data_IF_129727794792
#
_entry.id   IF_129727794792
#
_cell.length_a   1.000
_cell.length_b   1.000
_cell.length_c   1.000
_cell.angle_alpha   90.00
_cell.angle_beta   90.00
_cell.angle_gamma   90.00
#
_symmetry.space_group_name_H-M   'P 1'
#
loop_
_entity.id
_entity.type
_entity.pdbx_description
1 polymer ?
#
# COMPACT_ATOMS: atom_id res chain seq x y z
N UNK A 1 22.12 9.58 12.35
CA UNK A 1 22.73 8.23 13.81
C UNK A 1 22.85 7.29 12.50
N UNK A 2 24.14 6.29 12.87
CA UNK A 2 24.09 4.84 12.17
C UNK A 2 24.81 3.65 13.19
N UNK A 3 24.28 2.68 12.82
CA UNK A 3 24.27 1.31 13.26
C UNK A 3 24.96 0.31 12.37
N UNK A 4 25.86 -0.70 12.60
CA UNK A 4 25.86 -1.83 11.76
C UNK A 4 24.94 -3.04 12.60
N UNK A 5 24.61 -3.79 11.60
CA UNK A 5 23.64 -4.42 12.04
C UNK A 5 24.13 -5.88 11.51
N UNK A 6 24.91 -6.63 11.99
CA UNK A 6 25.33 -8.45 11.74
C UNK A 6 24.60 -9.15 12.24
N UNK A 7 24.19 -10.29 11.47
CA UNK A 7 23.51 -11.56 11.33
C UNK A 7 24.49 -12.25 12.26
N UNK A 8 25.86 -12.42 12.25
CA UNK A 8 26.96 -13.25 13.51
C UNK A 8 26.82 -12.49 14.22
N UNK A 9 26.51 -11.59 14.51
CA UNK A 9 27.10 -11.23 15.76
C UNK A 9 25.40 -10.22 16.75
N UNK A 10 24.78 -11.52 16.88
CA UNK A 10 23.24 -10.57 17.55
C UNK A 10 23.10 -10.22 18.88
N UNK A 11 24.42 -10.71 19.59
CA UNK A 11 24.54 -10.27 20.86
C UNK A 11 25.05 -8.38 21.10
N UNK A 12 25.82 -8.30 20.31
CA UNK A 12 26.21 -6.42 20.25
C UNK A 12 25.40 -5.66 19.51
N UNK A 13 24.64 -6.67 18.35
CA UNK A 13 23.73 -5.97 17.63
C UNK A 13 22.47 -5.56 18.17
N UNK A 14 21.87 -5.93 19.20
CA UNK A 14 21.08 -5.98 20.09
C UNK A 14 21.37 -4.57 21.20
N UNK A 15 22.83 -5.51 21.69
CA UNK A 15 23.17 -4.12 22.53
C UNK A 15 23.28 -2.73 22.26
N UNK A 16 23.52 -3.09 20.82
CA UNK A 16 23.57 -1.18 20.11
C UNK A 16 22.43 -0.67 19.88
N UNK A 17 21.56 -1.33 19.48
CA UNK A 17 20.16 -1.01 19.11
C UNK A 17 18.82 -0.83 20.40
N UNK A 18 19.40 -1.73 21.22
CA UNK A 18 18.42 -0.96 22.03
C UNK A 18 18.09 -0.52 22.87
N UNK A 19 19.77 0.47 23.35
CA UNK A 19 19.41 1.92 24.25
C UNK A 19 19.35 3.10 22.98
N UNK A 20 19.50 2.67 21.82
CA UNK A 20 19.23 3.37 20.46
C UNK A 20 18.11 4.06 20.76
N UNK A 21 16.94 2.87 20.13
CA UNK A 21 15.75 3.55 20.00
C UNK A 21 15.34 3.08 21.35
N UNK A 22 15.40 2.52 22.42
CA UNK A 22 14.58 2.45 23.30
C UNK A 22 13.63 1.18 23.40
N UNK A 23 14.07 0.49 23.10
CA UNK A 23 13.07 -0.97 22.83
C UNK A 23 12.30 -1.65 23.99
N UNK A 24 11.45 -2.02 23.58
CA UNK A 24 10.79 -2.94 24.90
C UNK A 24 11.87 -4.65 24.88
N UNK A 25 11.64 -5.16 25.79
CA UNK A 25 12.51 -6.56 25.74
C UNK A 25 11.64 -7.79 24.38
N UNK A 26 10.34 -7.54 24.50
CA UNK A 26 9.93 -7.86 23.45
C UNK A 26 9.80 -8.01 22.26
N UNK A 27 10.32 -6.18 21.67
CA UNK A 27 10.67 -6.12 20.59
C UNK A 27 12.31 -7.06 20.17
N UNK A 28 12.89 -6.57 21.24
CA UNK A 28 14.34 -7.31 20.74
C UNK A 28 14.28 -8.44 20.60
N UNK A 29 13.59 -9.18 21.55
CA UNK A 29 13.63 -10.34 20.93
C UNK A 29 13.27 -10.83 19.44
N UNK A 30 12.10 -10.27 19.30
CA UNK A 30 11.61 -10.34 17.67
C UNK A 30 12.49 -10.21 16.75
N UNK A 31 12.71 -8.96 17.23
CA UNK A 31 14.02 -8.30 16.48
C UNK A 31 15.79 -8.98 16.09
N UNK A 32 15.90 -10.13 17.17
CA UNK A 32 16.81 -10.92 16.98
C UNK A 32 16.11 -11.71 16.42
N UNK A 33 14.92 -12.70 15.96
CA UNK A 33 14.62 -13.84 14.98
C UNK A 33 14.46 -12.37 14.00
N UNK A 34 14.58 -11.31 13.18
CA UNK A 34 14.49 -10.70 12.23
C UNK A 34 15.54 -11.25 11.68
N UNK A 35 16.28 -10.17 12.60
CA UNK A 35 18.06 -9.85 11.94
C UNK A 35 18.51 -11.47 11.57
N UNK A 36 18.27 -12.43 12.52
CA UNK A 36 19.02 -13.49 11.74
C UNK A 36 18.16 -14.20 11.15
N UNK A 37 17.38 -13.62 9.84
CA UNK A 37 16.82 -13.73 8.62
C UNK A 37 18.25 -13.22 7.23
N UNK A 38 18.83 -12.47 8.00
CA UNK A 38 19.77 -11.56 7.29
C UNK A 38 20.94 -12.23 6.87
N UNK A 39 20.62 -11.97 5.31
CA UNK A 39 22.39 -12.73 4.91
C UNK A 39 23.60 -12.48 4.74
N UNK A 40 23.58 -11.46 5.20
CA UNK A 40 24.62 -10.16 5.24
C UNK A 40 24.39 -8.80 6.08
N UNK A 41 25.89 -8.37 6.88
CA UNK A 41 25.67 -7.16 7.98
C UNK A 41 24.89 -6.24 7.03
N UNK A 42 23.96 -5.08 7.64
CA UNK A 42 23.99 -4.03 6.81
C UNK A 42 24.37 -2.79 7.79
N UNK A 43 24.15 -1.44 7.42
CA UNK A 43 24.14 -0.24 8.24
C UNK A 43 22.29 0.35 8.17
N UNK A 44 22.36 0.73 9.72
CA UNK A 44 21.04 1.70 9.66
C UNK A 44 21.34 2.80 10.23
N UNK A 45 20.43 3.28 9.59
CA UNK A 45 20.63 5.03 9.87
C UNK A 45 19.26 5.23 10.12
N UNK A 46 19.32 6.49 11.60
CA UNK A 46 18.26 7.39 11.65
C UNK A 46 18.40 8.80 11.23
N UNK A 47 17.67 8.97 10.43
CA UNK A 47 17.19 10.89 10.02
C UNK A 47 15.97 11.27 10.88
N UNK A 48 17.03 12.11 11.60
CA UNK A 48 15.84 12.64 12.74
C UNK A 48 15.31 14.04 11.70
N UNK A 49 16.16 14.78 10.99
CA UNK A 49 15.85 15.59 10.33
C UNK A 49 14.46 15.13 9.69
N UNK A 50 14.29 14.69 8.55
CA UNK A 50 13.39 14.15 7.86
C UNK A 50 11.89 13.08 8.84
N UNK A 51 12.56 12.70 9.64
CA UNK A 51 11.57 12.13 10.56
C UNK A 51 10.76 12.86 11.48
N UNK A 52 10.87 14.42 11.72
CA UNK A 52 9.81 15.10 11.96
C UNK A 52 9.25 15.59 10.87
N UNK A 53 9.33 15.68 9.47
CA UNK A 53 8.28 16.24 8.51
C UNK A 53 7.94 14.85 8.42
N UNK A 54 7.79 13.75 8.84
CA UNK A 54 6.72 12.48 8.22
C UNK A 54 6.03 12.12 9.50
N UNK A 55 6.52 13.22 10.95
CA UNK A 55 5.85 12.70 11.72
C UNK A 55 4.44 12.69 11.57
N UNK A 56 3.68 13.89 11.14
CA UNK A 56 2.23 14.23 10.72
C UNK A 56 1.90 13.16 9.58
N UNK A 57 2.23 12.94 8.35
CA UNK A 57 2.32 12.42 7.30
C UNK A 57 1.14 10.91 7.71
N UNK A 58 0.54 11.11 8.13
CA UNK A 58 -0.45 9.35 8.47
C UNK A 58 -0.11 8.54 7.02
N UNK A 59 -0.01 9.12 5.65
CA UNK A 59 -0.21 8.15 4.57
C UNK A 59 1.38 7.54 4.16
N UNK A 60 2.62 8.50 4.75
CA UNK A 60 4.35 8.46 4.08
C UNK A 60 4.97 6.89 5.16
N UNK A 61 5.33 6.52 4.16
CA UNK A 61 6.57 5.67 4.76
C UNK A 61 7.71 6.04 5.82
N UNK A 62 7.59 5.34 6.63
CA UNK A 62 8.03 5.80 8.16
C UNK A 62 9.86 5.42 7.75
N UNK A 63 10.29 4.50 6.54
CA UNK A 63 11.64 3.90 6.50
C UNK A 63 11.51 3.78 4.88
N UNK A 64 12.79 4.21 4.96
CA UNK A 64 13.09 3.66 2.95
C UNK A 64 14.58 2.72 2.82
N UNK A 65 15.03 2.28 1.92
CA UNK A 65 16.76 1.67 1.25
C UNK A 65 17.16 2.47 0.48
N UNK A 66 18.42 2.72 0.78
CA UNK A 66 19.52 3.34 0.16
C UNK A 66 19.71 2.18 -0.87
N UNK A 67 19.81 2.10 -2.24
CA UNK A 67 19.58 0.96 -2.88
C UNK A 67 21.12 1.44 -3.51
N UNK A 68 21.87 2.17 -3.25
CA UNK A 68 23.38 2.39 -3.68
C UNK A 68 24.36 1.48 -2.27
N UNK A 69 23.72 1.87 -1.44
CA UNK A 69 24.54 1.52 -0.23
C UNK A 69 23.53 0.35 0.72
N UNK A 70 22.86 -0.33 0.21
CA UNK A 70 22.15 -0.93 1.48
C UNK A 70 22.20 -0.95 2.41
N UNK A 71 21.85 0.25 2.44
CA UNK A 71 21.56 0.90 3.73
C UNK A 71 19.82 1.18 4.19
N UNK A 72 18.99 0.62 5.64
CA UNK A 72 17.76 1.04 6.40
C UNK A 72 18.12 1.99 6.49
N UNK A 73 16.90 3.09 6.32
CA UNK A 73 16.80 4.39 6.45
C UNK A 73 15.65 4.13 7.30
N UNK A 74 15.55 4.67 8.55
CA UNK A 74 14.49 4.81 9.50
C UNK A 74 13.87 6.50 9.53
N UNK A 75 12.98 6.99 9.78
CA UNK A 75 12.25 8.42 9.64
C UNK A 75 11.06 7.97 11.03
N UNK A 76 10.97 6.76 11.80
CA UNK A 76 10.21 7.34 13.13
C UNK A 76 10.93 6.17 14.18
N UNK A 77 10.73 6.35 15.28
CA UNK A 77 11.18 5.66 16.69
C UNK A 77 10.38 4.34 17.11
N UNK A 78 9.55 4.31 16.64
CA UNK A 78 7.78 3.36 17.20
C UNK A 78 8.27 1.93 16.53
N UNK A 79 8.49 1.16 17.91
CA UNK A 79 8.64 -0.29 17.56
C UNK A 79 7.98 -0.72 16.39
N UNK A 80 6.48 -0.90 16.17
CA UNK A 80 5.87 -1.67 15.33
C UNK A 80 6.61 -1.01 13.63
N UNK A 81 7.00 -0.01 13.68
CA UNK A 81 7.80 0.63 12.13
C UNK A 81 8.74 0.12 12.41
N UNK A 82 9.69 -0.33 12.96
CA UNK A 82 11.44 -0.95 13.08
C UNK A 82 11.06 -2.18 13.39
N UNK A 83 10.06 -2.85 13.56
CA UNK A 83 10.07 -4.18 12.70
C UNK A 83 9.49 -4.59 11.91
N UNK A 84 8.62 -3.41 11.39
CA UNK A 84 8.19 -3.56 10.03
C UNK A 84 9.95 -3.61 8.45
N UNK A 85 10.32 -2.34 9.12
CA UNK A 85 11.23 -2.26 8.40
C UNK A 85 12.05 -3.02 8.11
N UNK A 86 12.79 -3.53 9.35
CA UNK A 86 13.65 -5.22 9.43
C UNK A 86 12.73 -6.31 8.78
N UNK A 87 11.91 -6.95 8.71
CA UNK A 87 11.44 -7.48 7.98
C UNK A 87 11.31 -7.38 6.72
N UNK A 88 11.25 -5.98 6.23
CA UNK A 88 11.23 -5.51 4.59
C UNK A 88 12.55 -6.11 4.31
N UNK A 89 13.25 -4.47 4.63
CA UNK A 89 15.07 -4.95 4.67
C UNK A 89 15.14 -6.89 4.60
N UNK A 90 14.69 -7.79 5.41
CA UNK A 90 15.42 -8.79 5.05
C UNK A 90 14.71 -9.35 3.63
N UNK A 91 13.35 -9.20 3.44
CA UNK A 91 12.87 -9.10 2.27
C UNK A 91 13.73 -8.63 0.88
N UNK A 92 13.57 -7.40 1.18
CA UNK A 92 15.01 -6.95 0.29
C UNK A 92 16.46 -7.83 -0.13
N UNK A 93 17.03 -8.49 1.51
CA UNK A 93 18.35 -8.69 1.24
C UNK A 93 18.42 -9.81 0.24
N UNK A 94 17.09 -10.79 0.92
CA UNK A 94 17.07 -12.22 -0.09
C UNK A 94 16.25 -12.19 -1.32
N UNK A 95 16.49 -10.94 -1.61
CA UNK A 95 16.19 -10.77 -3.80
C UNK A 95 14.54 -10.17 -4.06
N UNK A 96 13.76 -10.04 -3.24
CA UNK A 96 12.57 -9.49 -3.93
C UNK A 96 13.10 -8.08 -3.90
N UNK A 97 12.27 -8.62 -5.08
CA UNK A 97 12.45 -6.53 -6.10
C UNK A 97 11.63 -5.90 -5.50
N UNK A 98 12.37 -4.56 -5.29
CA UNK A 98 11.67 -3.25 -4.88
C UNK A 98 11.38 -2.30 -5.79
N UNK A 99 11.31 -2.65 -7.43
CA UNK A 99 11.21 -1.59 -8.32
C UNK A 99 11.68 -0.28 -8.01
N UNK A 100 12.24 0.20 -6.95
CA UNK A 100 12.96 1.51 -6.58
C UNK A 100 13.65 2.04 -7.92
N UNK A 101 13.86 3.08 -8.28
CA UNK A 101 14.17 3.94 -9.38
C UNK A 101 13.28 3.74 -10.43
N UNK A 102 12.30 2.87 -10.93
CA UNK A 102 11.22 2.80 -12.10
C UNK A 102 11.02 4.45 -12.12
N UNK A 103 10.64 4.36 -13.99
CA UNK A 103 10.20 5.77 -14.15
C UNK A 103 9.02 5.92 -14.14
N UNK A 104 8.30 4.84 -13.57
CA UNK A 104 6.65 4.84 -13.58
C UNK A 104 6.52 4.97 -12.38
N UNK A 105 6.44 5.55 -11.64
CA UNK A 105 6.12 5.51 -10.13
C UNK A 105 4.81 4.86 -9.02
N UNK A 106 3.84 4.44 -10.34
CA UNK A 106 2.58 3.00 -9.42
C UNK A 106 3.52 2.00 -9.78
N UNK A 107 4.53 1.24 -10.45
CA UNK A 107 5.01 0.35 -10.23
C UNK A 107 5.60 0.39 -8.69
N UNK A 108 6.09 1.30 -8.47
CA UNK A 108 6.78 1.27 -6.94
C UNK A 108 5.62 0.85 -6.11
N UNK A 109 5.05 1.90 -5.96
CA UNK A 109 3.43 1.74 -5.39
C UNK A 109 2.70 0.33 -5.08
N UNK A 110 3.08 -0.51 -6.80
CA UNK A 110 2.24 -1.31 -6.88
C UNK A 110 3.12 -2.31 -6.39
N UNK A 111 4.26 -2.32 -6.20
CA UNK A 111 5.64 -3.47 -5.58
C UNK A 111 5.39 -3.12 -3.96
N UNK A 112 5.33 -2.12 -3.54
CA UNK A 112 5.07 -2.04 -2.00
C UNK A 112 3.97 -2.52 -1.49
N UNK A 113 3.57 -2.55 -2.54
CA UNK A 113 1.70 -2.96 -2.01
C UNK A 113 1.82 -4.50 -2.07
N UNK A 114 2.29 -5.19 -3.18
CA UNK A 114 2.97 -6.99 -3.19
C UNK A 114 3.54 -7.37 -1.68
N UNK A 115 4.43 -6.17 -1.27
CA UNK A 115 5.47 -6.73 -0.08
C UNK A 115 4.63 -6.88 1.27
N UNK A 116 3.55 -6.69 1.28
CA UNK A 116 2.82 -6.13 2.37
C UNK A 116 2.28 -7.77 2.61
N UNK A 117 1.65 -8.85 1.94
CA UNK A 117 0.96 -9.60 2.16
C UNK A 117 2.15 -10.29 2.35
N UNK A 118 2.82 -10.60 1.97
CA UNK A 118 4.44 -11.46 2.30
C UNK A 118 4.59 -11.43 3.59
N UNK A 119 5.41 -9.53 3.96
CA UNK A 119 5.56 -9.26 5.21
C UNK A 119 4.73 -9.60 6.60
N UNK A 120 2.98 -9.64 6.34
CA UNK A 120 2.14 -9.93 7.56
C UNK A 120 2.37 -11.16 7.54
N UNK A 121 2.61 -12.15 6.13
CA UNK A 121 2.90 -13.92 6.33
C UNK A 121 4.10 -14.27 7.42
N UNK A 122 5.09 -13.48 7.22
CA UNK A 122 6.55 -13.29 7.67
C UNK A 122 6.30 -13.05 9.68
N UNK A 123 5.36 -11.48 9.32
CA UNK A 123 5.32 -10.89 11.30
C UNK A 123 4.31 -12.69 11.77
N UNK A 124 3.20 -13.15 11.27
CA UNK A 124 2.11 -14.27 11.48
C UNK A 124 3.34 -15.78 12.19
N UNK A 125 3.90 -15.71 11.21
CA UNK A 125 4.84 -16.98 10.99
C UNK A 125 5.65 -16.27 12.84
N UNK A 126 6.16 -15.48 12.72
CA UNK A 126 6.80 -14.87 13.79
C UNK A 126 6.52 -14.70 15.61
N UNK A 127 5.08 -15.13 15.45
CA UNK A 127 4.00 -14.25 16.11
C UNK A 127 3.72 -13.24 16.60
N UNK A 128 4.36 -12.54 15.71
CA UNK A 128 4.17 -10.93 15.54
C UNK A 128 2.42 -10.97 15.46
N UNK A 129 1.46 -10.13 16.14
CA UNK A 129 0.15 -9.70 15.90
C UNK A 129 0.16 -8.78 14.17
N UNK A 130 -0.92 -8.93 13.73
CA UNK A 130 -1.03 -8.51 12.02
C UNK A 130 -2.57 -7.43 12.46
N UNK A 131 -2.16 -6.55 12.45
CA UNK A 131 -3.62 -5.62 12.74
C UNK A 131 -4.47 -5.45 10.85
N UNK A 132 -5.51 -6.96 11.10
CA UNK A 132 -6.10 -6.58 9.79
C UNK A 132 -7.54 -5.72 9.74
N UNK A 133 -7.52 -4.85 10.38
CA UNK A 133 -8.48 -3.76 10.57
C UNK A 133 -8.19 -2.51 9.86
N UNK A 134 -8.68 -1.64 8.36
CA UNK A 134 -8.32 -0.82 8.35
C UNK A 134 -8.30 0.60 9.88
N UNK A 135 -7.27 1.34 9.35
CA UNK A 135 -6.36 2.53 10.39
C UNK A 135 -7.27 3.80 9.76
N UNK A 136 -7.42 3.69 8.47
CA UNK A 136 -8.07 4.77 8.07
C UNK A 136 -9.28 4.90 6.92
N UNK A 137 -9.93 5.95 6.65
CA UNK A 137 -10.98 6.04 5.87
C UNK A 137 -10.49 6.91 4.76
N UNK A 138 -10.88 6.36 3.39
CA UNK A 138 -10.81 7.72 2.39
C UNK A 138 -12.25 7.33 1.59
N UNK A 139 -12.77 8.45 1.50
CA UNK A 139 -14.05 8.98 0.65
C UNK A 139 -15.45 8.95 1.95
N UNK A 140 -16.29 9.48 1.84
CA UNK A 140 -16.78 9.99 2.67
C UNK A 140 -18.36 9.55 2.18
N UNK A 141 -19.67 8.42 2.91
CA UNK A 141 -20.74 8.39 2.30
C UNK A 141 -21.27 9.77 2.39
N UNK A 142 -22.24 9.73 1.24
CA UNK A 142 -23.32 11.32 1.35
C UNK A 142 -23.92 11.05 2.83
N UNK A 143 -23.98 12.08 3.26
CA UNK A 143 -24.77 12.60 4.38
C UNK A 143 -26.45 11.70 4.40
N UNK A 144 -27.42 11.46 5.35
CA UNK A 144 -28.23 10.93 5.61
C UNK A 144 -29.55 11.60 4.71
N UNK A 145 -29.20 12.97 4.18
CA UNK A 145 -30.14 13.84 3.06
C UNK A 145 -29.65 14.17 2.06
N UNK A 146 -28.87 12.52 1.46
CA UNK A 146 -28.04 12.72 0.37
C UNK A 146 -27.51 14.01 -0.03
N UNK A 147 -27.16 14.78 1.11
CA UNK A 147 -25.99 16.00 0.52
C UNK A 147 -24.23 15.40 0.59
N UNK A 148 -23.68 15.73 -0.29
CA UNK A 148 -22.19 15.11 -0.25
C UNK A 148 -21.56 16.20 0.87
N UNK A 149 -21.11 14.65 1.50
CA UNK A 149 -20.20 15.32 2.71
C UNK A 149 -19.18 16.19 2.38
N UNK A 150 -18.68 17.31 3.12
CA UNK A 150 -17.98 18.23 2.70
C UNK A 150 -16.28 16.83 2.52
N UNK A 151 -15.55 17.16 0.88
CA UNK A 151 -14.96 15.96 1.40
C UNK A 151 -13.19 16.76 1.60
N UNK A 152 -12.74 16.72 2.44
CA UNK A 152 -11.75 17.40 2.95
C UNK A 152 -10.10 17.30 1.90
N UNK A 153 -10.55 15.51 1.26
CA UNK A 153 -9.42 15.32 0.19
C UNK A 153 -10.72 15.68 -0.75
N UNK A 154 -9.68 16.04 -2.35
CA UNK A 154 -10.71 16.30 -3.74
C UNK A 154 -11.25 14.60 -4.15
N UNK A 155 -11.41 13.92 -3.41
CA UNK A 155 -11.42 12.06 -3.35
C UNK A 155 -12.34 12.06 -4.43
N UNK A 156 -14.00 12.52 -4.39
CA UNK A 156 -14.72 12.42 -5.13
C UNK A 156 -14.62 13.06 -6.97
N UNK A 157 -13.86 14.01 -7.08
CA UNK A 157 -13.40 14.79 -7.73
C UNK A 157 -12.35 13.99 -8.57
N UNK A 158 -11.42 13.40 -7.85
CA UNK A 158 -10.14 12.27 -8.35
C UNK A 158 -11.04 10.90 -8.63
N UNK A 159 -12.19 10.65 -8.01
CA UNK A 159 -12.87 8.97 -8.97
C UNK A 159 -13.68 9.65 -10.04
N UNK A 160 -14.06 11.07 -10.32
CA UNK A 160 -14.93 11.50 -11.33
C UNK A 160 -14.61 11.31 -12.60
N UNK A 161 -13.07 10.85 -13.04
CA UNK A 161 -12.66 11.48 -14.07
C UNK A 161 -11.41 10.10 -14.44
N UNK A 162 -11.90 9.12 -15.70
CA UNK A 162 -10.55 8.23 -15.82
C UNK A 162 -9.48 9.08 -16.52
N UNK A 163 -8.10 9.52 -15.81
CA UNK A 163 -7.00 10.34 -16.13
C UNK A 163 -5.45 9.66 -15.12
N UNK A 164 -4.23 10.16 -15.54
CA UNK A 164 -3.65 9.39 -15.25
C UNK A 164 -3.62 9.48 -13.47
N UNK A 165 -3.63 10.99 -12.86
CA UNK A 165 -3.76 11.24 -11.55
C UNK A 165 -4.94 9.84 -10.83
N UNK A 166 -6.17 10.13 -11.32
CA UNK A 166 -6.95 8.93 -10.78
C UNK A 166 -6.66 7.42 -10.93
N UNK A 167 -5.45 7.41 -11.94
CA UNK A 167 -5.06 6.17 -12.20
C UNK A 167 -4.28 5.53 -10.80
N UNK A 168 -3.12 7.05 -10.79
CA UNK A 168 -2.17 6.52 -9.51
C UNK A 168 -2.42 6.72 -8.77
N UNK A 169 -3.49 7.23 -8.32
CA UNK A 169 -4.62 7.32 -6.24
C UNK A 169 -4.36 5.85 -6.71
N UNK A 170 -5.35 4.82 -7.44
CA UNK A 170 -6.28 3.91 -7.54
C UNK A 170 -4.93 3.48 -6.77
N UNK A 171 -3.64 3.10 -7.35
CA UNK A 171 -2.63 2.21 -7.48
C UNK A 171 -2.29 2.50 -5.73
N UNK A 172 -2.27 3.52 -5.45
CA UNK A 172 -1.61 4.03 -4.22
C UNK A 172 -2.65 3.23 -2.77
N UNK A 173 -3.98 3.62 -3.10
CA UNK A 173 -5.16 3.04 -2.36
C UNK A 173 -5.06 1.41 -2.50
N UNK A 174 -5.15 0.94 -3.47
CA UNK A 174 -5.34 -0.55 -3.71
C UNK A 174 -3.72 -1.18 -2.49
N UNK A 175 -2.67 -0.44 -2.69
CA UNK A 175 -1.39 -0.83 -1.92
C UNK A 175 -2.07 -0.35 -0.34
N UNK A 176 -2.67 0.07 -0.16
CA UNK A 176 -3.23 0.44 1.46
C UNK A 176 -3.97 -0.41 1.58
N UNK A 177 -3.59 -1.61 2.54
CA UNK A 177 -4.56 -2.63 3.20
C UNK A 177 -4.86 -1.69 4.97
N UNK A 178 -4.25 -1.16 4.95
CA UNK A 178 -4.64 0.24 6.34
C UNK A 178 -5.26 0.67 5.73
N UNK A 179 -6.15 1.27 4.75
CA UNK A 179 -7.16 2.27 3.83
C UNK A 179 -8.58 1.83 4.02
N UNK A 180 -9.43 2.13 4.16
CA UNK A 180 -11.34 1.41 3.84
C UNK A 180 -11.53 2.88 2.66
N UNK A 181 -11.52 2.19 1.49
CA UNK A 181 -11.98 3.02 0.73
C UNK A 181 -13.97 3.26 0.74
N UNK A 182 -14.25 4.24 0.53
CA UNK A 182 -15.61 4.55 0.05
C UNK A 182 -16.16 4.87 -0.74
N UNK A 183 -16.20 4.18 -2.23
CA UNK A 183 -16.38 4.60 -3.46
C UNK A 183 -17.60 5.47 -4.00
N UNK A 184 -17.84 7.02 -3.80
CA UNK A 184 -19.25 7.85 -4.36
C UNK A 184 -19.87 6.67 -5.42
N UNK A 185 -21.16 6.92 -5.73
CA UNK A 185 -21.65 6.52 -6.73
C UNK A 185 -21.48 6.96 -7.98
N UNK A 186 -21.29 7.66 -7.78
CA UNK A 186 -20.95 8.48 -9.19
C UNK A 186 -19.42 8.61 -9.93
N UNK A 187 -18.44 7.27 -8.95
CA UNK A 187 -17.32 6.77 -9.63
C UNK A 187 -16.97 6.13 -10.78
N UNK A 188 -16.54 7.15 -10.99
CA UNK A 188 -15.98 6.27 -13.04
C UNK A 188 -15.99 5.20 -13.12
N UNK A 189 -16.33 4.05 -13.64
CA UNK A 189 -16.55 2.79 -13.49
C UNK A 189 -14.64 2.12 -13.86
N UNK A 190 -13.72 2.90 -15.06
CA UNK A 190 -12.43 2.55 -14.86
C UNK A 190 -11.56 2.57 -14.12
N UNK A 191 -11.98 3.52 -12.78
CA UNK A 191 -11.19 4.16 -12.14
C UNK A 191 -11.44 2.74 -10.78
N UNK A 192 -12.82 2.35 -10.76
CA UNK A 192 -12.96 1.29 -10.00
C UNK A 192 -12.17 -0.21 -10.24
N UNK A 193 -12.34 -0.25 -11.50
CA UNK A 193 -11.44 -0.89 -11.75
C UNK A 193 -10.32 -1.41 -11.49
N UNK A 194 -9.67 -0.37 -11.93
CA UNK A 194 -7.89 0.02 -11.56
C UNK A 194 -8.16 -0.35 -9.89
N UNK A 195 -8.80 -0.18 -9.10
CA UNK A 195 -8.84 -0.22 -7.65
C UNK A 195 -8.99 -1.73 -7.43
N UNK A 196 -9.83 -1.95 -7.94
CA UNK A 196 -10.52 -3.72 -7.75
C UNK A 196 -8.98 -4.74 -7.96
N UNK A 197 -8.76 -4.15 -9.29
CA UNK A 197 -7.73 -5.33 -10.48
C UNK A 197 -6.47 -5.49 -9.53
N UNK A 198 -6.25 -4.24 -8.91
CA UNK A 198 -4.56 -3.61 -8.25
C UNK A 198 -4.93 -4.61 -6.99
N UNK A 199 -6.40 -4.73 -6.12
CA UNK A 199 -6.11 -5.11 -4.67
C UNK A 199 -6.15 -6.36 -5.27
N UNK A 200 -6.66 -7.08 -6.71
CA UNK A 200 -6.54 -8.93 -6.17
C UNK A 200 -5.02 -9.01 -6.93
N UNK A 201 -4.80 -8.25 -7.72
CA UNK A 201 -3.39 -8.40 -8.37
C UNK A 201 -1.94 -8.74 -7.19
N UNK A 202 -2.32 -7.69 -6.57
CA UNK A 202 -1.37 -7.76 -4.90
C UNK A 202 -1.40 -8.93 -4.34
N UNK A 203 -2.98 -9.27 -4.09
CA UNK A 203 -3.06 -10.55 -3.53
C UNK A 203 -2.73 -11.92 -3.91
N UNK A 204 -2.93 -12.01 -5.47
CA UNK A 204 -2.18 -12.83 -6.34
C UNK A 204 -0.88 -12.97 -6.58
N UNK A 205 0.15 -11.74 -6.59
CA UNK A 205 1.56 -11.69 -6.57
C UNK A 205 1.96 -12.60 -5.20
N UNK A 206 1.48 -12.04 -4.22
CA UNK A 206 1.72 -12.31 -3.07
C UNK A 206 1.49 -13.91 -2.21
N UNK A 207 0.80 -14.06 -2.56
CA UNK A 207 -0.34 -15.76 -2.04
C UNK A 207 0.43 -16.64 -2.22
N UNK A 208 0.53 -17.43 -1.00
CA UNK A 208 1.61 -18.15 -0.47
C UNK A 208 2.84 -18.51 -0.31
N UNK A 209 3.41 -17.12 -0.36
CA UNK A 209 4.95 -17.03 -0.36
C UNK A 209 5.48 -16.55 0.89
N UNK A 210 6.75 -17.09 1.05
CA UNK A 210 7.50 -16.96 1.69
C UNK A 210 9.26 -16.20 2.46
N UNK A 211 9.56 -15.47 2.53
CA UNK A 211 11.11 -15.35 2.67
C UNK A 211 11.70 -16.22 1.70
N UNK A 212 11.80 -17.30 1.71
CA UNK A 212 12.40 -18.44 0.71
C UNK A 212 11.89 -18.28 -0.96
N UNK A 213 10.76 -17.24 -1.02
CA UNK A 213 10.64 -17.47 -2.64
C UNK A 213 10.48 -16.75 -3.38
N UNK A 214 11.54 -16.05 -2.93
CA UNK A 214 11.69 -14.15 -3.87
C UNK A 214 11.69 -14.19 -5.24
N UNK A 215 12.55 -15.41 -6.19
CA UNK A 215 12.11 -15.73 -7.20
C UNK A 215 11.22 -16.03 -7.97
N UNK A 216 9.79 -16.77 -7.03
CA UNK A 216 8.80 -16.93 -7.64
C UNK A 216 8.00 -15.57 -7.14
N UNK A 217 8.04 -14.27 -6.16
CA UNK A 217 7.62 -13.82 -6.18
C UNK A 217 8.21 -12.23 -7.70
N UNK A 218 9.33 -12.38 -7.76
CA UNK A 218 9.71 -11.40 -8.71
C UNK A 218 8.94 -11.92 -10.08
N UNK A 219 8.76 -13.00 -10.33
CA UNK A 219 8.54 -13.57 -11.65
C UNK A 219 6.89 -13.35 -11.86
N UNK A 220 5.87 -13.64 -10.79
CA UNK A 220 4.70 -13.02 -10.47
C UNK A 220 4.31 -11.82 -10.87
N UNK A 221 5.62 -10.83 -10.02
CA UNK A 221 5.58 -9.21 -9.70
C UNK A 221 5.65 -8.59 -11.40
N UNK A 222 6.69 -9.20 -12.18
CA UNK A 222 7.15 -8.73 -13.62
C UNK A 222 5.51 -9.07 -14.61
N UNK A 223 5.10 -10.28 -14.16
CA UNK A 223 4.30 -10.38 -15.26
C UNK A 223 2.95 -9.72 -14.84
N UNK A 224 2.58 -9.18 -13.46
CA UNK A 224 1.70 -8.81 -12.69
C UNK A 224 1.37 -7.05 -13.54
N UNK A 225 2.88 -6.49 -13.66
CA UNK A 225 3.50 -5.30 -13.56
C UNK A 225 2.97 -5.14 -15.40
N UNK A 226 3.00 -6.44 -16.41
CA UNK A 226 3.13 -6.23 -17.61
C UNK A 226 1.76 -6.34 -18.00
N UNK A 227 1.07 -7.50 -17.59
CA UNK A 227 -0.58 -7.66 -17.60
C UNK A 227 -0.96 -5.91 -17.03
N UNK A 228 -0.74 -5.45 -16.19
CA UNK A 228 -1.28 -4.07 -15.66
C UNK A 228 -1.03 -3.44 -17.12
N UNK A 229 -0.19 -3.06 -17.14
CA UNK A 229 0.22 -2.29 -18.21
C UNK A 229 -0.36 -2.37 -19.50
N UNK A 230 -0.55 -3.49 -19.92
CA UNK A 230 -1.27 -3.96 -21.06
C UNK A 230 -2.75 -3.51 -20.90
N UNK A 231 -3.61 -3.69 -19.91
CA UNK A 231 -4.68 -3.80 -19.91
C UNK A 231 -5.51 -2.27 -19.06
N UNK A 232 -4.56 -1.28 -18.50
CA UNK A 232 -4.98 -0.06 -18.48
C UNK A 232 -3.81 1.09 -19.42
N UNK A 233 -3.03 0.82 -19.84
CA UNK A 233 -2.14 1.44 -20.77
C UNK A 233 -1.62 3.19 -20.44
N UNK A 234 -1.47 3.11 -18.46
CA UNK A 234 -1.01 4.12 -18.08
C UNK A 234 -0.34 5.42 -18.89
N UNK A 235 0.52 5.08 -19.86
CA UNK A 235 1.56 5.92 -20.55
C UNK A 235 0.55 6.85 -21.58
N UNK A 236 -1.17 6.54 -21.98
CA UNK A 236 -1.55 6.96 -22.46
C UNK A 236 -2.53 7.85 -21.90
N UNK A 237 -2.89 7.63 -20.39
CA UNK A 237 -3.82 8.56 -19.81
C UNK A 237 -3.85 10.22 -20.17
N UNK A 238 -4.70 10.82 -19.87
CA UNK A 238 -4.57 12.01 -20.05
C UNK A 238 -4.05 12.58 -18.72
N UNK A 239 -3.56 13.96 -18.88
CA UNK A 239 -3.46 15.01 -17.79
C UNK A 239 -4.87 15.26 -17.26
N UNK A 240 -4.99 15.30 -15.74
CA UNK A 240 -6.49 15.93 -15.12
C UNK A 240 -6.53 17.33 -16.13
N UNK A 241 -7.40 18.06 -16.17
CA UNK A 241 -7.73 19.36 -16.75
C UNK A 241 -8.15 20.18 -15.56
N UNK A 242 -8.64 19.71 -14.17
CA UNK A 242 -8.48 20.18 -13.43
C UNK A 242 -7.48 20.42 -12.28
N UNK A 243 -6.53 20.01 -12.48
CA UNK A 243 -5.61 20.78 -11.89
C UNK A 243 -4.88 21.62 -12.36
N UNK A 244 -5.26 21.95 -13.75
CA UNK A 244 -4.41 23.59 -14.51
C UNK A 244 -5.43 24.85 -13.68
N UNK A 245 -6.34 24.41 -12.67
CA UNK A 245 -7.18 24.93 -12.01
C UNK A 245 -6.89 25.81 -11.08
N UNK A 246 -6.10 24.54 -10.39
CA UNK A 246 -5.49 24.93 -8.93
C UNK A 246 -4.41 25.69 -8.87
N UNK A 247 -3.63 26.08 -9.71
CA UNK A 247 -2.65 26.89 -10.24
C UNK A 247 -3.12 28.50 -10.31
N UNK A 248 -4.80 28.57 -10.68
CA UNK A 248 -4.95 30.13 -11.10
C UNK A 248 -6.02 30.64 -10.58
N UNK A 249 -6.75 29.80 -9.40
CA UNK A 249 -8.38 30.17 -8.71
C UNK A 249 -8.09 29.74 -7.06
N UNK A 250 -7.65 30.82 -6.33
CA UNK A 250 -8.48 31.27 -5.31
C UNK A 250 -10.07 31.70 -5.50
N UNK A 251 -10.97 30.37 -5.18
CA UNK A 251 -12.35 30.81 -4.80
C UNK A 251 -12.56 30.72 -6.30
N UNK A 252 -13.42 29.80 -6.96
CA UNK A 252 -15.00 29.35 -7.52
C UNK A 252 -15.73 28.13 -6.83
N UNK A 253 -16.70 27.81 -6.38
CA UNK A 253 -17.37 26.69 -6.12
C UNK A 253 -18.45 26.73 -7.48
N UNK A 254 -17.92 25.92 -8.46
CA UNK A 254 -19.09 26.00 -9.79
C UNK A 254 -18.93 24.62 -10.45
N UNK A 255 -19.67 23.81 -10.51
CA UNK A 255 -20.09 22.71 -11.84
C UNK A 255 -18.91 22.00 -12.11
N UNK A 256 -19.44 20.59 -11.78
CA UNK A 256 -18.74 19.86 -12.42
C UNK A 256 -19.02 19.52 -13.90
N UNK A 257 -18.47 19.14 -14.93
CA UNK A 257 -18.30 19.36 -16.44
C UNK A 257 -19.15 17.85 -16.64
N UNK A 258 -20.28 17.44 -17.42
CA UNK A 258 -20.90 16.51 -17.63
C UNK A 258 -20.02 15.05 -18.44
N UNK A 259 -20.82 14.23 -17.64
CA UNK A 259 -19.64 12.87 -17.70
C UNK A 259 -20.35 12.40 -19.26
N UNK A 260 -19.14 11.84 -19.93
CA UNK A 260 -18.92 11.26 -21.00
C UNK A 260 -19.67 9.71 -21.24
N UNK A 261 -20.70 9.31 -21.57
CA UNK A 261 -20.90 7.55 -21.49
C UNK A 261 -20.04 7.49 -22.75
N UNK A 262 -18.95 6.17 -22.47
CA UNK A 262 -17.98 5.83 -23.53
C UNK A 262 -19.00 4.42 -23.48
N UNK A 263 -19.77 4.31 -24.36
CA UNK A 263 -20.57 3.14 -24.71
C UNK A 263 -19.87 1.60 -25.04
N UNK A 264 -18.43 2.27 -24.96
CA UNK A 264 -17.51 1.10 -25.44
C UNK A 264 -16.72 0.53 -24.14
N UNK A 265 -17.19 0.29 -23.22
CA UNK A 265 -16.09 -0.26 -21.36
C UNK A 265 -16.52 -1.83 -21.19
N UNK A 266 -15.58 -2.47 -21.99
CA UNK A 266 -15.13 -3.59 -21.51
C UNK A 266 -15.41 -4.07 -20.26
N UNK A 267 -15.29 -3.30 -19.53
CA UNK A 267 -15.51 -3.37 -17.74
C UNK A 267 -16.65 -3.71 -17.38
N UNK A 268 -17.44 -3.23 -17.93
CA UNK A 268 -18.87 -3.12 -17.51
C UNK A 268 -19.48 -4.58 -16.84
N UNK A 269 -19.21 -5.79 -17.95
CA UNK A 269 -19.86 -6.80 -17.46
C UNK A 269 -18.61 -7.45 -16.11
N UNK A 270 -17.30 -7.19 -16.22
CA UNK A 270 -17.03 -7.36 -15.00
C UNK A 270 -17.30 -7.00 -13.73
N UNK A 271 -17.42 -5.91 -13.99
CA UNK A 271 -17.73 -5.10 -12.60
C UNK A 271 -19.50 -5.87 -12.16
N UNK A 272 -19.98 -5.89 -12.92
CA UNK A 272 -21.71 -6.37 -12.66
C UNK A 272 -21.44 -7.88 -11.98
N UNK A 273 -20.31 -8.49 -12.87
CA UNK A 273 -20.02 -10.02 -12.30
C UNK A 273 -19.52 -9.90 -10.83
N UNK A 274 -19.14 -8.81 -10.72
CA UNK A 274 -17.96 -8.74 -8.98
C UNK A 274 -18.84 -8.54 -8.46
N UNK A 275 -19.81 -7.88 -8.69
CA UNK A 275 -21.08 -7.71 -7.54
C UNK A 275 -22.98 -8.56 -7.84
N UNK A 276 -22.86 -9.58 -8.60
CA UNK A 276 -24.04 -10.53 -9.08
C UNK A 276 -24.08 -11.38 -7.68
N UNK A 277 -22.98 -12.10 -7.03
CA UNK A 277 -22.34 -13.23 -6.08
C UNK A 277 -23.16 -12.61 -4.83
N UNK A 278 -24.22 -12.31 -4.59
CA UNK A 278 -24.90 -12.21 -3.35
C UNK A 278 -26.26 -12.05 -3.69
N UNK A 279 -26.41 -13.40 -3.75
CA UNK A 279 -27.95 -14.01 -3.03
C UNK A 279 -27.89 -15.35 -3.68
N UNK A 280 -27.21 -16.41 -2.77
CA UNK A 280 -27.79 -17.66 -2.42
C UNK A 280 -27.01 -18.41 -1.28
N UNK A 281 -27.86 -17.30 0.08
CA UNK A 281 -27.54 -18.12 1.27
C UNK A 281 -28.93 -18.91 1.33
N UNK A 282 -29.06 -19.67 1.43
CA UNK A 282 -30.20 -20.91 1.23
C UNK A 282 -30.64 -20.72 2.65
N UNK A 283 -31.87 -20.16 2.81
CA UNK A 283 -32.95 -20.33 3.88
C UNK A 283 -32.76 -21.93 4.73
N UNK A 284 -31.73 -21.95 5.84
CA UNK A 284 -31.89 -23.38 6.56
C UNK A 284 -32.18 -22.65 7.72
N UNK A 285 -33.46 -22.74 8.21
CA UNK A 285 -34.21 -23.04 9.69
C UNK A 285 -33.03 -23.28 10.62
N UNK A 286 -32.77 -22.66 11.44
CA UNK A 286 -32.77 -23.08 13.28
C UNK A 286 -33.47 -21.95 14.17
N UNK A 287 -34.59 -22.45 14.45
CA UNK A 287 -34.54 -22.17 15.99
C UNK A 287 -33.75 -21.96 17.09
N UNK A 288 -33.50 -20.52 17.60
CA UNK A 288 -32.79 -20.50 19.12
C UNK A 288 -34.35 -19.30 19.91
N UNK A 289 -35.19 -20.07 20.70
CA UNK A 289 -35.70 -19.42 21.76
C UNK A 289 -34.51 -19.11 23.36
N UNK A 290 -34.49 -17.44 23.30
CA UNK A 290 -34.38 -17.22 24.82
C UNK A 290 -32.94 -16.47 24.99
#
# INVERSE_FOLDING_TARGET
>A
MQYLVDPSNLDETLEQLTPAFNLPDQTCTILRRIIAMFPRPIEVMVDEATALLYQDLAMADKFSFDMDTDALVLFSWEPEVIIDAFIEMAMYLNGFATMLGNREEWIIEFTIGTWKPVKNRIKRQLGIQVHDHPRMVVGLPPNKDQTPADDPYPFRKLVSSYDIVSFHQMVVLAARDDVAVYFPPETHSKVLAVYVYMRRAIQEVAQGLSLGDYEEFNTRLLEAVQKLQNLFNPSRLSYPQWLEQFEQTEMDLGTLPPQRQDHDNPFEEFIEELFSDDDAIDDADDDFPF
#
